data_IF_433570416616
#
_entry.id   IF_433570416616
#
_cell.length_a   1.000
_cell.length_b   1.000
_cell.length_c   1.000
_cell.angle_alpha   90.00
_cell.angle_beta   90.00
_cell.angle_gamma   90.00
#
_symmetry.space_group_name_H-M   'P 1'
#
loop_
_entity.id
_entity.type
_entity.pdbx_description
1 polymer ?
#
# COMPACT_ATOMS: atom_id res chain seq x y z
N UNK A 1 -9.14 11.12 -3.43
CA UNK A 1 -7.78 11.14 -3.36
C UNK A 1 -7.54 11.52 -1.56
N UNK A 2 -8.55 12.68 -1.24
CA UNK A 2 -8.91 12.48 -0.03
C UNK A 2 -8.69 11.42 1.57
N UNK A 3 -9.60 10.78 0.84
CA UNK A 3 -10.46 9.57 1.47
C UNK A 3 -8.84 8.72 1.99
N UNK A 4 -8.28 8.49 0.11
CA UNK A 4 -7.19 7.26 0.16
C UNK A 4 -6.10 8.12 1.16
N UNK A 5 -5.77 9.06 0.86
CA UNK A 5 -4.64 9.45 1.89
C UNK A 5 -4.43 9.83 3.36
N UNK A 6 -5.76 9.61 4.04
CA UNK A 6 -6.26 9.83 5.38
C UNK A 6 -6.28 8.82 5.57
N UNK A 7 -6.83 7.66 4.99
CA UNK A 7 -6.69 5.91 5.43
C UNK A 7 -5.63 5.28 5.21
N UNK A 8 -4.51 5.70 4.22
CA UNK A 8 -3.57 5.17 4.87
C UNK A 8 -2.32 6.06 5.46
N UNK A 9 -2.69 7.10 5.28
CA UNK A 9 -1.75 8.45 6.94
C UNK A 9 -2.07 7.81 7.83
N UNK A 10 -3.39 7.79 8.44
CA UNK A 10 -3.78 6.76 9.52
C UNK A 10 -3.75 5.56 10.15
N UNK A 11 -3.07 4.39 8.77
CA UNK A 11 -3.23 2.90 9.21
C UNK A 11 -1.50 3.25 9.49
N UNK A 12 -0.80 4.14 8.71
CA UNK A 12 0.76 4.18 8.90
C UNK A 12 1.34 4.65 9.97
N UNK A 13 0.72 6.19 11.03
CA UNK A 13 0.70 6.45 11.75
C UNK A 13 0.22 5.48 13.04
N UNK A 14 -0.79 4.45 12.90
CA UNK A 14 -1.05 3.91 13.82
C UNK A 14 0.14 2.55 14.01
N UNK A 15 0.37 1.87 12.64
CA UNK A 15 1.51 1.18 12.75
C UNK A 15 3.25 1.75 13.31
N UNK A 16 3.64 2.61 12.44
CA UNK A 16 4.25 3.10 13.30
C UNK A 16 4.96 4.32 14.13
N UNK A 17 3.89 4.67 14.90
CA UNK A 17 3.38 5.64 15.43
C UNK A 17 3.06 7.08 14.68
N UNK A 18 2.64 7.53 16.05
CA UNK A 18 1.85 8.79 15.64
C UNK A 18 2.69 9.97 15.18
N UNK A 19 3.74 10.00 15.05
CA UNK A 19 5.13 11.12 14.45
C UNK A 19 5.45 10.32 13.64
N UNK A 20 5.19 9.55 12.47
CA UNK A 20 5.50 8.89 11.76
C UNK A 20 4.74 9.92 10.20
N UNK A 21 6.36 10.66 9.66
CA UNK A 21 6.16 11.76 8.55
C UNK A 21 5.74 10.36 7.52
N UNK A 22 4.88 10.80 6.76
CA UNK A 22 4.36 9.82 5.41
C UNK A 22 4.45 10.92 3.70
N UNK A 23 4.63 10.41 2.91
CA UNK A 23 5.02 10.98 1.88
C UNK A 23 4.32 10.44 0.68
N UNK A 24 3.38 11.14 -0.23
CA UNK A 24 2.84 10.58 -1.37
C UNK A 24 3.53 11.04 -2.63
N UNK A 25 4.39 10.16 -3.31
CA UNK A 25 4.88 10.76 -4.83
C UNK A 25 4.04 10.14 -5.97
N UNK A 26 3.96 11.20 -6.81
CA UNK A 26 2.96 10.60 -8.04
C UNK A 26 3.84 9.17 -8.52
N UNK A 27 3.13 8.69 -9.32
CA UNK A 27 3.59 7.59 -10.01
C UNK A 27 2.64 7.09 -11.19
N UNK A 28 2.97 6.24 -11.78
CA UNK A 28 2.06 5.48 -12.40
C UNK A 28 1.64 3.95 -12.44
N UNK A 29 0.68 3.94 -12.20
CA UNK A 29 0.28 2.27 -12.49
C UNK A 29 -1.06 2.11 -13.32
N UNK A 30 -0.80 0.75 -14.38
CA UNK A 30 -1.83 0.71 -15.40
C UNK A 30 -3.46 0.86 -15.04
N UNK A 31 -3.82 1.01 -13.84
CA UNK A 31 -5.05 0.42 -13.48
C UNK A 31 -5.72 1.33 -12.40
N UNK A 32 -4.58 2.62 -12.37
CA UNK A 32 -5.71 3.48 -11.26
C UNK A 32 -4.57 4.73 -11.67
N UNK A 33 -5.68 5.90 -11.52
CA UNK A 33 -4.88 7.47 -11.78
C UNK A 33 -6.12 8.71 -10.83
N UNK A 34 -5.38 9.35 -9.97
CA UNK A 34 -3.86 9.58 -9.92
C UNK A 34 -3.25 8.22 -8.94
N UNK A 35 -2.31 8.08 -9.43
CA UNK A 35 -1.26 6.57 -8.65
C UNK A 35 -0.29 7.76 -7.89
N UNK A 36 0.17 6.81 -6.81
CA UNK A 36 1.45 7.62 -5.99
C UNK A 36 1.84 6.29 -5.29
N UNK A 37 2.90 6.56 -5.23
CA UNK A 37 3.62 5.38 -4.16
C UNK A 37 3.82 6.52 -2.85
N UNK A 38 3.99 5.80 -1.82
CA UNK A 38 4.04 5.96 -0.51
C UNK A 38 5.19 6.07 0.41
N UNK A 39 5.73 6.62 0.84
CA UNK A 39 7.05 6.47 1.73
C UNK A 39 6.88 6.65 2.96
N UNK A 40 7.55 6.37 3.67
CA UNK A 40 7.57 6.54 5.30
C UNK A 40 9.40 7.37 5.79
N UNK A 41 8.94 8.21 6.68
CA UNK A 41 10.49 8.28 6.96
C UNK A 41 11.04 7.69 7.99
N UNK A 42 11.83 6.71 8.21
CA UNK A 42 12.04 6.01 9.19
C UNK A 42 13.37 6.25 9.96
N UNK A 43 13.50 6.77 10.87
CA UNK A 43 14.66 6.82 11.42
C UNK A 43 15.36 5.53 12.32
N UNK A 44 16.58 5.12 12.14
CA UNK A 44 17.21 3.83 12.51
C UNK A 44 18.68 4.55 13.57
N UNK A 45 18.10 4.06 14.61
CA UNK A 45 19.13 3.76 15.73
C UNK A 45 21.26 4.26 15.09
N UNK A 46 22.07 5.68 15.02
CA UNK A 46 22.67 5.59 14.82
C UNK A 46 22.77 6.38 13.18
N UNK A 47 22.26 6.07 12.86
CA UNK A 47 21.87 6.66 10.85
C UNK A 47 21.51 8.02 11.17
N UNK A 48 21.17 8.34 9.88
CA UNK A 48 20.60 10.06 9.33
C UNK A 48 19.01 9.04 9.32
N UNK A 49 17.57 9.88 9.30
CA UNK A 49 16.51 9.60 8.84
C UNK A 49 16.37 8.96 7.45
N UNK A 50 15.87 8.31 6.83
CA UNK A 50 15.62 8.28 5.55
C UNK A 50 14.29 7.49 5.09
N UNK A 51 13.93 8.18 3.78
CA UNK A 51 12.94 7.73 3.20
C UNK A 51 12.84 6.30 2.77
N UNK A 52 11.67 5.77 3.46
CA UNK A 52 11.54 4.17 2.36
C UNK A 52 10.20 3.72 1.81
N UNK A 53 10.41 3.58 1.10
CA UNK A 53 8.60 3.31 -0.11
C UNK A 53 8.34 1.86 0.81
N UNK A 54 7.25 2.34 0.65
CA UNK A 54 6.29 0.96 1.54
C UNK A 54 4.94 0.91 0.32
N UNK A 55 4.57 0.97 0.06
CA UNK A 55 3.09 1.04 -0.91
C UNK A 55 3.14 1.70 -2.07
N UNK A 56 2.39 1.20 -2.83
CA UNK A 56 1.55 1.94 -4.01
C UNK A 56 0.04 1.89 -3.43
N UNK A 57 -0.53 3.12 -4.10
CA UNK A 57 -2.21 3.34 -4.10
C UNK A 57 -2.52 4.11 -5.26
N UNK A 58 -3.42 4.48 -5.22
CA UNK A 58 -4.36 5.15 -6.64
C UNK A 58 -5.77 5.29 -6.38
N UNK A 59 -6.08 6.31 -7.30
CA UNK A 59 -7.66 6.30 -7.49
C UNK A 59 -7.97 5.47 -8.67
N UNK A 60 -9.16 4.23 -8.84
CA UNK A 60 -9.20 3.37 -9.53
C UNK A 60 -9.56 3.84 -10.84
N UNK A 61 -8.99 3.36 -11.94
CA UNK A 61 -9.48 3.98 -13.06
C UNK A 61 -10.72 3.99 -13.50
N UNK A 62 -12.01 4.29 -13.83
CA UNK A 62 -13.13 3.95 -14.57
C UNK A 62 -13.39 3.21 -15.46
N UNK A 63 -11.98 2.79 -16.46
CA UNK A 63 -12.07 1.67 -17.26
C UNK A 63 -12.20 0.26 -16.85
N UNK A 64 -12.10 0.39 -15.64
CA UNK A 64 -11.63 -1.30 -14.25
C UNK A 64 -12.83 -1.54 -14.12
N UNK A 65 -13.98 -0.61 -14.07
CA UNK A 65 -15.47 -0.67 -13.24
C UNK A 65 -16.13 -1.38 -14.45
N UNK A 66 -15.78 -0.58 -16.11
CA UNK A 66 -16.62 -0.59 -17.14
C UNK A 66 -15.98 -2.38 -17.32
N UNK A 67 -14.96 -2.60 -17.33
CA UNK A 67 -14.16 -3.87 -17.87
C UNK A 67 -15.37 -5.29 -17.30
N UNK A 68 -15.21 -5.00 -15.48
CA UNK A 68 -15.46 -5.95 -14.52
C UNK A 68 -17.57 -5.57 -15.15
N UNK A 69 -18.24 -4.86 -15.57
CA UNK A 69 -19.54 -4.94 -15.39
C UNK A 69 -19.40 -5.78 -17.16
N UNK A 70 -18.85 -5.79 -17.84
CA UNK A 70 -18.46 -6.29 -19.37
C UNK A 70 -18.09 -7.59 -18.91
N UNK A 71 -17.44 -8.02 -18.16
CA UNK A 71 -17.16 -9.51 -17.56
C UNK A 71 -17.85 -10.28 -17.23
N UNK A 72 -19.28 -9.59 -16.42
CA UNK A 72 -20.13 -9.70 -16.16
C UNK A 72 -21.31 -10.23 -16.93
N UNK A 73 -21.12 -9.47 -17.86
CA UNK A 73 -22.31 -9.40 -19.25
C UNK A 73 -23.21 -8.79 -18.46
N UNK A 74 -22.79 -7.39 -17.95
CA UNK A 74 -23.79 -6.49 -17.51
C UNK A 74 -23.69 -5.84 -18.25
N UNK A 75 -25.09 -5.19 -19.27
CA UNK A 75 -25.26 -3.52 -20.28
C UNK A 75 -25.10 -2.45 -19.51
N UNK A 76 -23.80 -2.06 -19.97
CA UNK A 76 -23.33 -0.09 -19.25
C UNK A 76 -24.50 0.36 -19.02
N UNK A 77 -25.62 0.73 -19.71
CA UNK A 77 -26.57 1.25 -19.54
C UNK A 77 -27.60 1.63 -18.62
N UNK A 78 -27.98 0.15 -18.89
CA UNK A 78 -29.36 -0.26 -17.88
C UNK A 78 -28.75 -1.37 -16.56
N UNK A 79 -27.81 -2.14 -16.79
CA UNK A 79 -28.00 -3.19 -15.56
C UNK A 79 -26.39 -2.35 -15.13
N UNK A 80 -25.64 -1.71 -15.00
CA UNK A 80 -24.16 -1.62 -15.16
C UNK A 80 -24.47 -1.78 -13.01
N UNK A 81 -23.44 -2.46 -12.57
CA UNK A 81 -23.27 -1.66 -11.01
C UNK A 81 -22.24 -1.54 -10.75
N UNK A 82 -21.09 -1.69 -11.81
CA UNK A 82 -19.85 -0.86 -10.99
C UNK A 82 -19.46 0.53 -11.89
N UNK A 83 -19.84 0.00 -13.16
CA UNK A 83 -19.79 1.73 -13.92
C UNK A 83 -20.27 2.95 -13.03
N UNK A 84 -19.55 3.86 -12.94
CA UNK A 84 -19.86 5.04 -12.65
C UNK A 84 -19.45 5.02 -11.14
N UNK A 85 -18.80 4.05 -10.67
CA UNK A 85 -18.41 4.20 -9.00
C UNK A 85 -16.71 4.48 -8.81
N UNK A 86 -16.40 5.46 -7.87
CA UNK A 86 -15.59 5.83 -7.75
C UNK A 86 -14.98 5.22 -6.34
N UNK A 87 -13.52 4.50 -6.73
CA UNK A 87 -12.74 3.62 -5.79
C UNK A 87 -11.23 3.76 -5.82
N UNK A 88 -10.48 3.67 -4.70
CA UNK A 88 -9.60 3.62 -4.39
C UNK A 88 -8.44 1.96 -4.14
N UNK A 89 -7.49 2.12 -4.25
CA UNK A 89 -6.81 0.76 -4.34
C UNK A 89 -5.42 0.80 -3.59
N UNK A 90 -5.03 0.10 -2.78
CA UNK A 90 -3.47 0.45 -2.40
C UNK A 90 -2.60 -1.15 -2.05
N UNK A 91 -1.35 -0.84 -2.54
CA UNK A 91 -0.95 -2.26 -2.33
C UNK A 91 0.54 -2.35 -1.31
N UNK A 92 0.56 -3.02 -0.63
CA UNK A 92 1.81 -2.99 0.40
C UNK A 92 2.00 -4.37 1.05
N UNK A 93 3.48 -4.32 0.29
CA UNK A 93 4.04 -5.89 0.66
C UNK A 93 4.60 -5.99 2.82
N UNK A 94 3.59 -7.46 2.61
CA UNK A 94 3.79 -7.24 3.79
C UNK A 94 5.15 -7.75 4.53
N UNK A 95 6.38 -8.43 3.64
CA UNK A 95 7.30 -8.56 4.26
C UNK A 95 7.76 -7.51 4.14
N UNK A 96 7.91 -6.21 3.95
CA UNK A 96 8.79 -5.01 3.90
C UNK A 96 8.27 -4.37 5.11
N UNK A 97 6.92 -4.21 5.80
CA UNK A 97 6.36 -3.61 6.66
C UNK A 97 6.93 -4.72 8.01
N UNK A 98 6.91 -6.22 7.81
CA UNK A 98 7.45 -6.94 8.99
C UNK A 98 9.13 -6.70 9.15
N UNK A 99 9.78 -6.39 8.08
CA UNK A 99 11.32 -5.97 8.37
C UNK A 99 11.19 -4.44 9.28
N UNK A 100 10.16 -3.75 8.36
CA UNK A 100 10.43 -2.37 9.32
C UNK A 100 10.21 -2.59 11.10
N UNK A 101 8.95 -2.61 11.12
CA UNK A 101 8.34 -3.24 12.32
C UNK A 101 9.02 -3.89 13.20
N UNK A 102 9.89 -4.63 12.99
CA UNK A 102 10.51 -5.74 13.92
C UNK A 102 12.42 -5.86 14.07
N UNK A 103 12.96 -4.69 12.74
CA UNK A 103 14.36 -4.31 12.18
C UNK A 103 14.82 -5.68 11.56
N UNK A 104 13.95 -6.19 10.77
CA UNK A 104 14.81 -7.43 10.17
C UNK A 104 15.48 -6.94 8.86
N UNK A 105 16.45 -7.43 9.25
CA UNK A 105 17.44 -6.88 7.43
C UNK A 105 17.56 -7.47 6.66
N UNK A 106 17.44 -8.34 6.54
CA UNK A 106 17.03 -9.15 5.07
C UNK A 106 15.92 -9.73 5.15
N UNK A 107 15.08 -9.85 4.35
CA UNK A 107 14.19 -10.63 3.66
C UNK A 107 13.58 -11.72 3.38
N UNK A 108 15.10 -12.53 2.99
CA UNK A 108 15.74 -13.80 3.14
C UNK A 108 15.30 -14.76 4.57
N UNK A 109 15.38 -13.77 5.65
CA UNK A 109 15.27 -14.54 6.96
C UNK A 109 13.83 -14.67 6.74
N UNK A 110 13.02 -14.54 6.40
CA UNK A 110 11.33 -14.53 6.46
C UNK A 110 10.68 -15.34 5.62
N UNK A 111 11.95 -15.91 4.95
CA UNK A 111 11.56 -17.36 4.26
C UNK A 111 12.59 -18.29 4.19
N UNK A 112 13.41 -18.56 4.68
CA UNK A 112 14.39 -19.37 5.53
C UNK A 112 14.13 -20.45 6.11
N UNK A 113 12.92 -20.12 6.65
CA UNK A 113 12.48 -21.18 8.34
C UNK A 113 13.48 -21.68 9.10
N UNK A 114 14.56 -20.32 9.36
CA UNK A 114 15.56 -20.74 10.39
C UNK A 114 14.95 -20.57 11.18
N UNK A 115 14.75 -22.09 12.23
CA UNK A 115 14.29 -21.75 13.83
C UNK A 115 14.57 -20.66 15.18
N UNK A 116 16.13 -20.44 14.65
CA UNK A 116 16.39 -19.51 15.90
C UNK A 116 15.84 -17.96 15.59
N UNK A 117 15.83 -17.47 14.03
CA UNK A 117 15.43 -16.40 13.82
C UNK A 117 13.85 -16.06 14.00
N UNK A 118 13.29 -17.68 14.12
CA UNK A 118 11.71 -17.57 14.13
C UNK A 118 11.22 -17.43 15.94
N UNK A 119 11.90 -18.05 16.86
CA UNK A 119 12.24 -18.23 18.23
C UNK A 119 12.13 -16.97 18.96
N UNK A 120 12.48 -15.58 18.00
CA UNK A 120 12.79 -13.96 18.48
C UNK A 120 11.17 -13.75 18.62
N UNK A 121 10.28 -14.05 17.67
CA UNK A 121 8.29 -13.53 17.74
C UNK A 121 7.72 -14.33 18.86
N UNK A 122 8.20 -15.07 19.58
CA UNK A 122 7.41 -16.15 20.57
C UNK A 122 7.17 -14.83 21.54
#
# INVERSE_FOLDING_TARGET
VGDLKGTLEYFLRALFGSGTEVRFRPHFFPFTEPSFEIDVKLKVDGQAPRWVEIAGCGMVDPNVFEAVDRELGLDPGAQARYTGLTGFAFGIGLDRLAMIRWGIRDIRALIENDVRFLAQFQ
#
